data_IF_199669888025
#
_entry.id   IF_199669888025
#
_cell.length_a   1.000
_cell.length_b   1.000
_cell.length_c   1.000
_cell.angle_alpha   90.00
_cell.angle_beta   90.00
_cell.angle_gamma   90.00
#
_symmetry.space_group_name_H-M   'P 1'
#
loop_
_entity.id
_entity.type
_entity.pdbx_description
1 polymer ?
#
# COMPACT_ATOMS: atom_id res chain seq x y z
N UNK A 1 23.24 -17.88 -15.56
CA UNK A 1 22.48 -16.33 -16.49
C UNK A 1 20.82 -16.97 -15.47
N UNK A 2 20.51 -15.98 -14.53
CA UNK A 2 19.23 -16.31 -13.73
C UNK A 2 18.20 -15.38 -15.13
N UNK A 3 17.36 -16.22 -15.49
CA UNK A 3 16.59 -15.31 -16.56
C UNK A 3 15.66 -14.33 -15.82
N UNK A 4 15.92 -13.39 -16.38
CA UNK A 4 15.34 -12.07 -15.99
C UNK A 4 13.70 -12.19 -16.05
N UNK A 5 13.33 -12.03 -14.94
CA UNK A 5 11.53 -12.76 -14.70
C UNK A 5 10.98 -11.64 -15.63
N UNK A 6 10.47 -11.72 -16.57
CA UNK A 6 9.48 -10.28 -17.56
C UNK A 6 8.22 -10.03 -16.72
N UNK A 7 8.32 -8.74 -16.90
CA UNK A 7 6.96 -8.64 -15.91
C UNK A 7 5.79 -8.66 -16.32
N UNK A 8 5.62 -9.74 -17.76
CA UNK A 8 4.32 -10.50 -17.72
C UNK A 8 4.06 -11.86 -17.07
N UNK A 9 5.29 -12.63 -16.49
CA UNK A 9 5.18 -13.54 -15.50
C UNK A 9 5.09 -13.03 -14.06
N UNK A 10 4.76 -11.75 -13.70
CA UNK A 10 4.23 -10.99 -12.37
C UNK A 10 3.09 -10.76 -12.14
N UNK A 11 2.58 -10.32 -13.40
CA UNK A 11 1.05 -9.47 -14.10
C UNK A 11 -0.01 -11.03 -13.15
N UNK A 12 -0.80 -9.79 -12.65
CA UNK A 12 -2.31 -10.80 -12.04
C UNK A 12 -3.16 -10.34 -13.66
N UNK A 13 -3.92 -11.53 -13.63
CA UNK A 13 -5.04 -11.48 -14.10
C UNK A 13 -6.19 -10.35 -14.28
N UNK A 14 -5.97 -9.74 -14.78
CA UNK A 14 -7.15 -8.35 -14.27
C UNK A 14 -8.69 -8.68 -15.14
N UNK A 15 -9.34 -9.37 -14.95
CA UNK A 15 -10.97 -8.42 -15.18
C UNK A 15 -10.94 -7.30 -15.64
N UNK A 16 -12.59 -6.63 -16.27
CA UNK A 16 -12.99 -5.71 -16.41
C UNK A 16 -13.74 -5.11 -15.11
N UNK A 17 -14.01 -4.13 -14.66
CA UNK A 17 -14.85 -3.93 -13.92
C UNK A 17 -16.39 -4.42 -14.53
N UNK A 18 -16.97 -4.06 -15.72
CA UNK A 18 -17.76 -4.24 -16.40
C UNK A 18 -18.45 -6.27 -16.17
N UNK A 19 -16.57 -7.08 -16.15
CA UNK A 19 -17.28 -8.47 -16.08
C UNK A 19 -16.99 -8.89 -14.27
N UNK A 20 -16.28 -8.05 -14.04
CA UNK A 20 -16.49 -8.26 -12.26
C UNK A 20 -17.70 -7.64 -11.84
N UNK A 21 -18.92 -7.24 -11.73
CA UNK A 21 -19.97 -6.83 -11.72
C UNK A 21 -20.73 -8.35 -12.00
N UNK A 22 -20.62 -8.83 -12.72
CA UNK A 22 -21.57 -10.38 -13.05
C UNK A 22 -21.04 -11.42 -12.42
N UNK A 23 -19.98 -10.94 -11.55
CA UNK A 23 -19.08 -12.38 -11.10
C UNK A 23 -19.70 -12.79 -9.11
N UNK A 24 -19.41 -13.77 -9.19
CA UNK A 24 -19.51 -13.79 -7.35
C UNK A 24 -17.87 -14.11 -6.73
N UNK A 25 -18.07 -14.35 -5.75
CA UNK A 25 -16.71 -14.13 -4.60
C UNK A 25 -16.00 -13.06 -3.75
N UNK A 26 -15.26 -13.00 -4.07
CA UNK A 26 -14.12 -11.80 -3.76
C UNK A 26 -13.81 -10.91 -4.49
N UNK A 27 -14.11 -9.90 -5.45
CA UNK A 27 -13.36 -9.25 -6.02
C UNK A 27 -12.58 -7.67 -5.65
N UNK A 28 -11.10 -8.33 -6.18
CA UNK A 28 -10.50 -7.08 -5.53
C UNK A 28 -10.00 -6.29 -6.38
N UNK A 29 -10.38 -4.91 -6.11
CA UNK A 29 -10.11 -3.62 -7.45
C UNK A 29 -8.96 -3.06 -7.15
N UNK A 30 -7.74 -3.07 -7.78
CA UNK A 30 -6.53 -3.08 -7.40
C UNK A 30 -5.55 -2.03 -8.06
N UNK A 31 -6.07 -1.90 -9.36
CA UNK A 31 -5.61 -0.88 -10.42
C UNK A 31 -4.43 -1.92 -11.44
N UNK A 32 -4.26 -1.83 -12.49
CA UNK A 32 -3.19 -3.02 -12.95
C UNK A 32 -2.34 -1.69 -13.44
N UNK A 33 -1.36 -1.50 -12.20
CA UNK A 33 0.02 -0.60 -12.27
C UNK A 33 1.22 -1.13 -12.09
N UNK A 34 2.15 -0.95 -12.74
CA UNK A 34 3.39 -1.25 -12.69
C UNK A 34 4.47 -1.02 -11.81
N UNK A 35 3.81 -0.95 -10.47
CA UNK A 35 4.07 0.04 -8.89
C UNK A 35 3.12 -1.04 -8.19
N UNK A 36 4.25 -1.05 -6.62
CA UNK A 36 3.52 -1.51 -5.94
C UNK A 36 2.99 -0.33 -4.92
N UNK A 37 1.54 -0.14 -4.89
CA UNK A 37 0.91 1.48 -4.16
C UNK A 37 0.66 0.10 -2.57
N UNK A 38 1.34 0.94 -1.51
CA UNK A 38 1.14 0.29 -0.71
C UNK A 38 -0.15 0.04 0.23
N UNK A 39 -1.20 0.84 0.19
CA UNK A 39 -2.60 0.39 -0.03
C UNK A 39 -2.99 -0.75 -0.68
N UNK A 40 -2.66 -0.76 -1.85
CA UNK A 40 -3.44 -2.32 -2.90
C UNK A 40 -2.45 -3.45 -2.48
N UNK A 41 -0.76 -2.72 -2.40
CA UNK A 41 -0.23 -4.36 -1.73
C UNK A 41 -0.66 -5.08 -0.47
N UNK A 42 -0.89 -4.12 0.79
CA UNK A 42 -1.14 -4.42 2.02
C UNK A 42 -3.22 -5.17 1.93
N UNK A 43 -3.50 -4.64 0.92
CA UNK A 43 -4.92 -5.41 0.93
C UNK A 43 -5.30 -6.18 0.05
N UNK A 44 -3.99 -6.67 -1.03
CA UNK A 44 -3.94 -7.58 -1.63
C UNK A 44 -3.10 -8.94 -0.31
N UNK A 45 -2.16 -8.60 -0.27
CA UNK A 45 -1.74 -9.34 1.02
C UNK A 45 -2.52 -9.90 2.22
N UNK A 46 -3.12 -8.86 2.94
CA UNK A 46 -4.12 -9.56 3.83
C UNK A 46 -5.04 -10.86 3.27
N UNK A 47 -5.45 -11.12 2.02
CA UNK A 47 -6.26 -11.57 1.48
C UNK A 47 -5.61 -13.02 0.83
N UNK A 48 -4.20 -13.32 0.71
CA UNK A 48 -3.22 -13.50 0.25
C UNK A 48 -2.64 -14.82 1.08
N UNK A 49 -2.34 -13.59 2.18
CA UNK A 49 -1.67 -14.48 3.90
C UNK A 49 -2.92 -15.22 4.49
N UNK A 50 -4.43 -15.05 3.80
CA UNK A 50 -5.76 -16.20 4.47
C UNK A 50 -6.14 -17.15 3.88
N UNK A 51 -5.56 -17.41 2.81
CA UNK A 51 -5.36 -18.35 1.02
C UNK A 51 -6.98 -17.99 0.65
N UNK A 52 -7.69 -16.76 0.43
CA UNK A 52 -8.85 -16.51 0.36
C UNK A 52 -8.50 -15.82 -0.94
N UNK A 53 -9.21 -16.95 -1.85
CA UNK A 53 -9.12 -16.62 -3.36
C UNK A 53 -10.04 -15.25 -3.87
N UNK A 54 -9.30 -14.20 -4.94
CA UNK A 54 -10.29 -13.48 -5.31
C UNK A 54 -9.78 -12.88 -6.98
N UNK A 55 -11.08 -12.08 -7.48
CA UNK A 55 -11.08 -11.66 -9.01
C UNK A 55 -10.08 -10.77 -8.82
N UNK A 56 -9.07 -10.41 -9.27
CA UNK A 56 -8.66 -8.77 -9.95
C UNK A 56 -9.41 -8.19 -10.76
N UNK A 57 -9.93 -6.80 -10.21
CA UNK A 57 -10.25 -6.20 -11.19
C UNK A 57 -9.40 -4.91 -11.01
N UNK A 58 -9.46 -4.64 -12.89
CA UNK A 58 -8.47 -3.27 -13.12
C UNK A 58 -9.36 -2.36 -12.81
N UNK A 59 -8.49 -1.26 -12.33
CA UNK A 59 -9.23 0.19 -12.31
C UNK A 59 -8.28 1.33 -13.75
N UNK A 60 -9.23 0.72 -14.56
CA UNK A 60 -7.92 2.11 -15.53
C UNK A 60 -9.30 1.88 -16.38
N UNK A 61 -9.82 3.96 -16.52
CA UNK A 61 -10.70 3.55 -17.51
C UNK A 61 -9.98 3.23 -19.29
N UNK A 62 -11.10 3.17 -20.57
CA UNK A 62 -10.40 2.77 -21.32
C UNK A 62 -9.22 3.76 -21.86
N UNK A 63 -8.35 3.28 -22.64
CA UNK A 63 -7.63 4.12 -22.89
C UNK A 63 -6.36 4.80 -22.31
N UNK A 64 -6.17 4.38 -20.91
CA UNK A 64 -5.34 4.57 -19.87
C UNK A 64 -4.26 3.89 -20.19
N UNK A 65 -3.27 3.91 -20.09
CA UNK A 65 -1.57 3.51 -20.07
C UNK A 65 -1.16 3.31 -19.18
N UNK A 66 -0.90 1.34 -18.85
CA UNK A 66 -0.73 0.63 -17.50
C UNK A 66 0.47 1.43 -16.88
N UNK A 67 0.97 2.57 -17.33
CA UNK A 67 1.71 3.83 -16.72
C UNK A 67 1.28 4.63 -16.10
N UNK A 68 -0.49 4.97 -16.14
CA UNK A 68 -0.78 5.85 -15.97
C UNK A 68 -1.17 5.59 -13.87
N UNK A 69 -1.02 6.87 -13.55
CA UNK A 69 -1.29 6.70 -11.68
C UNK A 69 -3.01 6.98 -11.90
N UNK A 70 -3.65 6.59 -12.42
CA UNK A 70 -5.18 7.09 -12.62
C UNK A 70 -5.37 8.48 -12.41
N UNK A 71 -3.85 9.78 -12.39
CA UNK A 71 -4.27 10.84 -11.94
C UNK A 71 -4.99 11.00 -13.54
N UNK A 72 -5.31 10.75 -14.26
CA UNK A 72 -6.44 11.23 -14.76
C UNK A 72 -7.74 11.41 -14.54
N UNK A 73 -8.00 11.41 -13.32
CA UNK A 73 -8.97 11.68 -12.94
C UNK A 73 -10.79 10.76 -12.98
N UNK A 74 -10.80 10.02 -13.72
CA UNK A 74 -11.91 9.17 -14.43
C UNK A 74 -11.82 7.86 -14.41
N UNK A 75 -12.23 7.27 -12.82
CA UNK A 75 -12.45 6.54 -12.59
C UNK A 75 -13.91 6.25 -12.40
N UNK A 76 -14.86 6.36 -13.01
CA UNK A 76 -16.39 6.54 -13.04
C UNK A 76 -17.01 5.65 -13.50
N UNK A 77 -16.42 4.22 -14.04
CA UNK A 77 -16.85 2.71 -13.68
C UNK A 77 -16.86 2.96 -12.37
N UNK A 78 -15.71 3.06 -11.75
CA UNK A 78 -15.46 2.26 -10.50
C UNK A 78 -16.63 3.48 -9.15
N UNK A 79 -16.44 4.65 -9.86
CA UNK A 79 -17.87 5.19 -8.79
C UNK A 79 -18.71 5.25 -8.82
N UNK A 80 -19.68 4.76 -9.96
CA UNK A 80 -20.77 4.64 -10.40
C UNK A 80 -21.01 2.72 -10.33
N UNK A 81 -19.76 2.21 -9.93
CA UNK A 81 -19.71 0.53 -9.06
C UNK A 81 -20.42 0.46 -7.80
N UNK A 82 -19.59 1.26 -7.04
CA UNK A 82 -18.57 1.31 -6.23
C UNK A 82 -18.69 2.60 -4.55
N UNK A 83 -19.20 4.04 -5.18
CA UNK A 83 -19.19 4.83 -4.85
C UNK A 83 -17.94 5.24 -4.38
N UNK A 84 -16.23 4.80 -4.71
CA UNK A 84 -15.37 4.74 -4.59
C UNK A 84 -14.89 5.86 -5.96
N UNK A 85 -13.83 6.12 -5.88
CA UNK A 85 -12.92 7.07 -6.85
C UNK A 85 -11.48 6.79 -6.84
N UNK A 86 -11.09 5.83 -6.12
CA UNK A 86 -9.52 5.25 -5.61
C UNK A 86 -9.38 3.44 -5.30
N UNK A 87 -8.79 2.82 -6.15
CA UNK A 87 -8.69 1.63 -4.99
C UNK A 87 -7.25 1.64 -4.40
N UNK A 88 -7.44 0.67 -3.15
CA UNK A 88 -8.38 -0.77 -3.32
C UNK A 88 -9.67 -0.56 -2.99
N UNK A 89 -10.45 -1.20 -3.32
CA UNK A 89 -11.94 -1.35 -2.99
C UNK A 89 -12.14 -3.47 -3.58
N UNK A 90 -12.44 -3.90 -1.88
CA UNK A 90 -12.94 -5.30 -1.85
C UNK A 90 -14.07 -5.36 -1.66
N UNK A 91 -15.18 -6.09 -2.56
CA UNK A 91 -16.46 -6.46 -2.78
C UNK A 91 -16.54 -7.78 -2.26
N UNK A 92 -17.31 -8.47 -1.44
CA UNK A 92 -17.96 -9.41 -1.45
C UNK A 92 -19.08 -9.84 -1.53
N UNK A 93 -19.71 -11.11 -2.44
CA UNK A 93 -20.87 -10.95 -2.98
C UNK A 93 -21.68 -10.01 -3.69
N UNK A 94 -22.81 -9.65 -2.96
CA UNK A 94 -23.63 -8.38 -2.62
C UNK A 94 -23.44 -7.45 -1.91
N UNK A 95 -22.43 -7.56 -0.82
CA UNK A 95 -21.76 -6.63 0.09
C UNK A 95 -21.68 -5.38 -0.34
N UNK A 96 -21.49 -4.51 0.67
CA UNK A 96 -21.42 -2.99 0.57
C UNK A 96 -19.81 -3.35 0.40
N UNK A 97 -19.45 -2.36 -0.71
CA UNK A 97 -17.99 -2.16 -1.11
C UNK A 97 -17.00 -2.03 0.18
N UNK A 98 -15.29 -2.01 -0.16
CA UNK A 98 -14.95 -1.93 1.58
C UNK A 98 -13.92 -0.94 0.89
N UNK A 99 -13.63 0.28 1.23
CA UNK A 99 -12.18 1.02 0.86
C UNK A 99 -11.38 1.47 1.88
N UNK A 100 -11.85 1.17 3.26
CA UNK A 100 -10.68 1.91 4.09
C UNK A 100 -9.90 0.56 4.54
N UNK A 101 -8.59 0.49 4.85
CA UNK A 101 -7.68 -0.58 5.18
C UNK A 101 -8.29 -1.39 6.75
N UNK A 102 -8.83 -0.78 7.30
CA UNK A 102 -9.90 -1.50 8.15
C UNK A 102 -10.94 -2.04 7.99
N UNK A 103 -11.89 -1.93 7.52
CA UNK A 103 -12.95 -3.01 6.64
C UNK A 103 -12.57 -3.64 6.00
N UNK A 104 -11.51 -3.85 5.06
CA UNK A 104 -10.95 -5.00 4.55
C UNK A 104 -9.86 -5.78 5.27
N UNK A 105 -9.08 -5.22 6.34
CA UNK A 105 -8.97 -6.38 7.51
C UNK A 105 -10.12 -7.11 8.38
N UNK A 106 -11.01 -6.40 8.50
CA UNK A 106 -12.00 -7.03 8.88
C UNK A 106 -13.28 -7.97 8.23
N UNK A 107 -13.27 -7.37 6.65
CA UNK A 107 -13.72 -8.53 5.42
C UNK A 107 -12.75 -9.68 5.75
N UNK A 108 -11.14 -9.55 5.44
CA UNK A 108 -10.63 -10.63 5.64
C UNK A 108 -10.60 -11.74 6.46
N UNK A 109 -10.49 -11.26 8.03
CA UNK A 109 -10.67 -12.02 9.30
C UNK A 109 -12.00 -12.48 9.61
N UNK A 110 -13.65 -11.90 8.94
CA UNK A 110 -14.87 -12.42 8.68
C UNK A 110 -14.67 -13.75 7.62
N UNK A 111 -13.76 -13.27 6.55
CA UNK A 111 -13.93 -14.64 5.92
C UNK A 111 -13.39 -15.94 5.79
N UNK A 112 -12.12 -15.80 6.39
CA UNK A 112 -11.24 -16.74 7.36
C UNK A 112 -10.40 -16.92 8.84
N UNK A 113 -10.88 -16.75 9.51
CA UNK A 113 -10.90 -16.52 10.98
C UNK A 113 -9.52 -16.91 11.31
N UNK A 114 -8.98 -17.83 10.29
CA UNK A 114 -7.30 -18.26 10.61
C UNK A 114 -6.64 -18.50 9.23
N UNK A 115 -5.38 -18.24 8.97
CA UNK A 115 -5.02 -17.19 10.43
C UNK A 115 -5.23 -15.89 10.81
N UNK A 116 -5.70 -16.16 12.18
CA UNK A 116 -5.89 -14.51 12.95
C UNK A 116 -5.06 -13.42 13.00
N UNK A 117 -4.73 -12.37 12.17
CA UNK A 117 -4.11 -11.42 11.74
C UNK A 117 -4.36 -10.43 13.50
N UNK A 118 -5.33 -10.47 14.02
CA UNK A 118 -5.91 -9.37 14.44
C UNK A 118 -5.55 -10.35 16.19
N UNK A 119 -5.33 -9.60 17.32
CA UNK A 119 -5.00 -9.99 18.60
C UNK A 119 -6.26 -10.40 19.23
N UNK A 120 -6.23 -11.57 20.14
CA UNK A 120 -7.61 -11.24 21.03
C UNK A 120 -7.70 -10.59 22.13
N UNK A 121 -6.30 -10.19 22.56
CA UNK A 121 -5.98 -8.82 23.89
C UNK A 121 -6.75 -7.93 23.28
N UNK A 122 -7.15 -7.26 24.16
CA UNK A 122 -8.25 -6.10 23.86
C UNK A 122 -7.03 -4.97 23.59
N UNK A 123 -5.73 -5.03 24.92
CA UNK A 123 -4.81 -3.90 24.77
C UNK A 123 -3.85 -3.91 23.86
N UNK A 124 -3.39 -5.37 23.17
CA UNK A 124 -2.75 -4.85 21.96
C UNK A 124 -3.44 -5.21 20.52
N UNK A 125 -4.68 -5.17 20.96
CA UNK A 125 -5.35 -5.15 19.41
C UNK A 125 -5.34 -3.82 19.24
N UNK A 126 -6.26 -3.09 20.39
CA UNK A 126 -6.45 -1.68 20.18
C UNK A 126 -4.77 -0.62 19.71
N UNK A 127 -3.73 -1.49 20.85
CA UNK A 127 -2.44 -0.47 20.23
C UNK A 127 -2.23 -0.75 18.54
N UNK A 128 -2.16 -2.33 18.57
CA UNK A 128 -2.30 -3.09 16.58
C UNK A 128 -3.03 -1.35 15.73
N UNK A 129 -4.31 -1.40 16.14
CA UNK A 129 -4.78 -1.01 15.06
C UNK A 129 -4.81 1.00 15.32
N UNK A 130 -4.13 1.26 16.17
CA UNK A 130 -3.42 2.52 16.53
C UNK A 130 -2.54 2.81 15.44
N UNK A 131 -1.39 1.88 15.45
CA UNK A 131 -0.17 1.73 14.74
C UNK A 131 -0.61 1.59 13.20
N UNK A 132 -1.28 0.76 13.09
CA UNK A 132 -1.54 0.63 11.80
C UNK A 132 -2.25 1.64 11.09
N UNK A 133 -3.28 2.74 12.01
CA UNK A 133 -4.04 3.86 11.87
C UNK A 133 -2.41 4.57 11.40
N UNK A 134 -1.66 4.99 11.62
CA UNK A 134 -0.57 5.46 11.52
C UNK A 134 0.24 5.29 10.40
N UNK A 135 -0.01 4.19 10.53
CA UNK A 135 1.23 3.70 8.66
C UNK A 135 0.05 3.98 7.13
N UNK A 136 -1.39 3.65 7.52
CA UNK A 136 -2.21 3.61 6.39
C UNK A 136 -3.54 4.72 6.26
N UNK A 137 -3.65 5.13 7.24
CA UNK A 137 -4.53 6.27 7.60
C UNK A 137 -4.39 7.86 7.16
N UNK A 138 -5.65 8.29 7.28
CA UNK A 138 -5.39 9.55 6.48
C UNK A 138 -4.11 10.14 7.66
N UNK A 139 -3.36 11.29 7.20
CA UNK A 139 -2.06 11.69 7.86
C UNK A 139 -0.94 10.46 8.59
N UNK A 140 -1.68 9.50 7.82
CA UNK A 140 -0.38 8.06 8.65
C UNK A 140 1.04 8.43 7.57
N UNK A 141 1.68 7.71 7.30
CA UNK A 141 2.82 7.72 6.96
C UNK A 141 2.87 7.53 5.44
N UNK A 142 1.94 6.47 4.84
CA UNK A 142 1.80 6.68 3.18
C UNK A 142 1.04 7.72 2.87
N UNK A 143 -0.12 8.65 3.63
CA UNK A 143 -0.56 9.97 3.55
C UNK A 143 0.49 11.02 3.16
N UNK A 144 1.41 11.57 4.26
CA UNK A 144 2.44 11.97 4.33
C UNK A 144 3.68 11.74 3.58
N UNK A 145 4.08 10.40 2.81
CA UNK A 145 4.69 10.54 1.98
C UNK A 145 4.46 10.89 0.84
N UNK A 146 3.36 10.78 0.06
CA UNK A 146 2.62 11.58 -0.83
C UNK A 146 2.49 12.69 -0.74
N UNK A 147 2.05 13.64 0.37
CA UNK A 147 2.14 15.03 0.71
C UNK A 147 3.63 15.63 0.09
N UNK A 148 4.53 14.85 0.57
CA UNK A 148 5.80 15.41 0.60
C UNK A 148 5.91 15.22 -0.63
N UNK A 149 6.13 13.88 -1.46
CA UNK A 149 6.40 13.82 -2.60
C UNK A 149 5.78 14.84 -3.65
N UNK A 150 4.75 15.19 -3.38
CA UNK A 150 3.56 16.26 -3.88
C UNK A 150 4.10 17.63 -3.81
N UNK A 151 4.73 18.18 -2.86
CA UNK A 151 5.48 19.10 -2.39
C UNK A 151 6.33 19.42 -2.97
N UNK A 152 7.65 18.34 -3.17
CA UNK A 152 8.36 18.88 -4.20
C UNK A 152 8.42 18.80 -4.97
N UNK A 153 7.51 18.10 -5.88
CA UNK A 153 7.23 18.07 -7.28
C UNK A 153 6.47 19.19 -8.12
N UNK A 154 5.83 19.81 -7.15
CA UNK A 154 5.07 21.31 -7.32
C UNK A 154 5.83 22.35 -7.37
N UNK A 155 7.42 21.98 -6.17
CA UNK A 155 8.37 23.37 -6.39
C UNK A 155 9.43 22.82 -7.51
N UNK A 156 9.30 21.83 -8.37
CA UNK A 156 10.68 22.10 -9.41
C UNK A 156 9.93 21.92 -10.83
N UNK A 157 8.57 21.31 -10.95
CA UNK A 157 7.98 21.15 -12.24
C UNK A 157 7.71 22.59 -12.33
N UNK A 158 8.10 22.91 -13.86
CA UNK A 158 7.31 23.96 -14.07
C UNK A 158 5.99 24.21 -14.51
N UNK A 159 5.37 25.46 -14.54
CA UNK A 159 4.21 25.50 -13.93
C UNK A 159 3.15 25.37 -15.75
N UNK A 160 2.35 25.04 -15.33
CA UNK A 160 1.53 24.43 -16.90
C UNK A 160 2.38 23.34 -17.94
N UNK A 161 3.62 22.73 -17.30
CA UNK A 161 4.07 21.28 -17.92
C UNK A 161 3.19 20.46 -17.17
N UNK A 162 3.21 19.14 -18.21
CA UNK A 162 2.40 17.68 -17.94
C UNK A 162 2.75 17.45 -16.64
N UNK A 163 4.08 17.34 -15.87
CA UNK A 163 4.50 16.91 -14.95
C UNK A 163 3.30 17.66 -13.91
N UNK A 164 3.50 19.34 -14.05
CA UNK A 164 2.79 19.88 -12.89
C UNK A 164 1.41 19.72 -13.02
N UNK A 165 0.74 19.55 -14.22
CA UNK A 165 -0.55 19.30 -14.20
C UNK A 165 -0.91 17.58 -13.41
N UNK A 166 -0.17 17.09 -14.01
CA UNK A 166 0.23 15.59 -12.97
C UNK A 166 -0.06 15.83 -11.42
N UNK A 167 0.77 16.78 -10.88
CA UNK A 167 1.00 16.42 -9.60
C UNK A 167 -0.49 17.07 -9.03
N UNK A 168 -0.39 18.59 -9.67
CA UNK A 168 -1.82 19.21 -9.46
C UNK A 168 -2.92 18.47 -9.00
N UNK A 169 -3.20 17.39 -9.92
CA UNK A 169 -4.46 16.49 -9.84
C UNK A 169 -4.38 15.50 -8.83
N UNK A 170 -2.76 14.76 -8.44
CA UNK A 170 -2.66 14.69 -7.19
C UNK A 170 -2.43 15.29 -5.78
N UNK A 171 -2.89 16.65 -5.75
CA UNK A 171 -2.71 17.64 -4.73
C UNK A 171 -3.98 17.54 -3.94
N UNK A 172 -5.16 17.58 -5.33
CA UNK A 172 -6.30 17.51 -5.42
C UNK A 172 -6.97 16.63 -4.42
N UNK A 173 -6.54 15.05 -5.24
CA UNK A 173 -6.95 14.09 -4.36
C UNK A 173 -6.59 13.85 -2.70
N UNK A 174 -5.15 14.20 -2.74
CA UNK A 174 -4.82 14.10 -1.27
C UNK A 174 -4.91 15.49 -0.55
N UNK A 175 -5.80 16.28 -0.97
CA UNK A 175 -6.14 17.59 0.01
C UNK A 175 -5.14 18.19 0.63
N UNK A 176 -3.98 18.20 -0.16
CA UNK A 176 -2.57 18.68 -0.24
C UNK A 176 -2.66 20.18 -0.09
N UNK A 177 -1.82 20.74 0.92
CA UNK A 177 -1.95 22.37 1.44
C UNK A 177 -0.28 22.59 1.28
N UNK A 178 0.22 23.91 1.27
CA UNK A 178 1.74 24.10 1.23
C UNK A 178 2.27 24.24 2.73
N UNK A 179 1.34 23.98 3.61
CA UNK A 179 1.62 23.93 5.42
C UNK A 179 1.81 22.23 5.93
N UNK A 180 0.87 21.68 4.95
CA UNK A 180 0.90 20.20 5.10
C UNK A 180 1.85 19.56 4.57
N UNK A 181 2.18 19.91 3.45
CA UNK A 181 3.90 19.39 2.75
C UNK A 181 4.70 20.06 3.32
N UNK A 182 4.69 21.26 4.09
CA UNK A 182 6.03 21.85 4.87
C UNK A 182 6.11 20.40 6.17
N UNK A 183 5.00 20.20 6.54
CA UNK A 183 4.53 19.64 8.07
C UNK A 183 5.19 17.92 7.55
N UNK A 184 4.69 17.26 6.63
CA UNK A 184 5.02 15.97 5.86
C UNK A 184 6.25 15.19 6.54
N UNK A 185 7.39 16.27 6.49
CA UNK A 185 8.59 15.13 6.83
C UNK A 185 9.15 15.00 7.93
N UNK A 186 8.80 16.42 8.95
CA UNK A 186 8.58 15.55 10.46
C UNK A 186 7.77 14.70 11.09
N UNK A 187 6.41 14.68 10.50
CA UNK A 187 5.73 13.40 10.48
C UNK A 187 6.21 11.83 10.25
N UNK A 188 6.84 12.03 8.90
CA UNK A 188 7.00 10.15 8.33
C UNK A 188 8.10 10.20 9.58
N UNK A 189 9.32 10.99 9.50
CA UNK A 189 10.57 11.20 10.63
C UNK A 189 9.83 10.67 12.33
N UNK A 190 8.43 11.15 12.67
CA UNK A 190 7.71 10.80 13.74
C UNK A 190 7.64 9.34 13.79
N UNK A 191 6.57 9.20 12.79
CA UNK A 191 6.31 8.03 12.73
C UNK A 191 7.10 6.31 12.69
N UNK A 192 8.19 7.13 11.40
CA UNK A 192 9.25 5.96 11.62
C UNK A 192 10.06 5.69 12.81
N UNK A 193 10.35 6.45 13.37
CA UNK A 193 11.02 6.22 15.10
C UNK A 193 10.33 5.42 15.99
N UNK A 194 8.73 6.00 15.76
CA UNK A 194 7.95 5.24 16.80
C UNK A 194 7.55 3.46 16.23
N UNK A 195 7.70 3.24 15.02
CA UNK A 195 7.77 2.09 14.74
C UNK A 195 8.93 1.37 14.59
N UNK A 196 10.24 2.09 14.66
CA UNK A 196 11.20 1.27 15.06
C UNK A 196 11.45 1.08 16.66
N UNK A 197 11.31 1.87 17.49
CA UNK A 197 10.97 1.61 18.61
C UNK A 197 10.46 0.76 19.33
N UNK A 198 9.04 0.62 18.78
CA UNK A 198 8.10 -0.42 19.03
C UNK A 198 8.76 -1.90 18.52
N UNK A 199 9.13 -2.27 17.59
CA UNK A 199 9.92 -3.62 16.84
C UNK A 199 11.02 -4.05 17.64
N UNK A 200 12.02 -2.85 17.98
CA UNK A 200 13.09 -2.94 19.00
C UNK A 200 12.41 -3.72 20.74
N UNK A 201 11.80 -3.05 21.08
CA UNK A 201 10.83 -3.50 22.22
C UNK A 201 10.58 -4.99 22.21
N UNK A 202 10.20 -5.27 21.12
CA UNK A 202 9.76 -6.43 20.42
C UNK A 202 10.41 -7.47 20.71
N UNK A 203 11.50 -7.24 19.96
CA UNK A 203 12.62 -7.84 19.93
C UNK A 203 13.54 -7.89 21.22
N UNK A 204 13.40 -7.13 21.89
CA UNK A 204 13.93 -7.54 23.49
C UNK A 204 13.10 -8.70 24.24
N UNK A 205 11.37 -8.75 23.82
CA UNK A 205 11.24 -9.54 24.45
C UNK A 205 10.97 -11.19 23.81
N UNK A 206 11.96 -11.02 22.80
CA UNK A 206 11.99 -12.77 22.06
C UNK A 206 11.44 -12.54 20.90
N UNK A 207 10.46 -11.37 20.19
CA UNK A 207 9.68 -11.49 19.51
C UNK A 207 10.14 -11.00 18.02
N UNK A 208 10.10 -11.54 16.83
CA UNK A 208 10.37 -10.88 15.59
C UNK A 208 8.86 -10.20 15.08
N UNK A 209 8.02 -10.32 15.35
CA UNK A 209 6.87 -9.26 15.02
C UNK A 209 6.96 -8.35 15.92
N UNK A 210 5.68 -7.13 15.61
CA UNK A 210 5.30 -5.76 16.39
C UNK A 210 4.39 -6.34 17.68
N UNK A 211 3.36 -7.39 17.43
CA UNK A 211 2.72 -7.69 18.22
C UNK A 211 2.63 -9.19 18.80
N UNK A 212 2.72 -9.71 19.79
CA UNK A 212 2.79 -11.21 19.95
C UNK A 212 3.78 -11.86 19.50
N UNK A 213 3.50 -13.13 19.08
CA UNK A 213 4.80 -13.86 18.88
C UNK A 213 4.13 -14.49 17.26
N UNK A 214 3.19 -14.18 16.49
CA UNK A 214 2.77 -14.39 15.34
C UNK A 214 3.03 -13.52 14.23
N UNK A 215 2.88 -13.65 13.54
CA UNK A 215 2.20 -12.25 12.00
C UNK A 215 1.00 -11.60 12.39
N UNK A 216 0.66 -10.57 12.30
CA UNK A 216 -0.63 -9.60 12.74
C UNK A 216 -0.46 -8.87 11.60
N UNK A 217 -1.53 -8.30 11.43
CA UNK A 217 -2.05 -7.17 10.37
C UNK A 217 -1.22 -6.14 10.10
N UNK A 218 -0.09 -6.02 11.29
CA UNK A 218 0.74 -4.91 11.54
C UNK A 218 1.45 -5.11 10.84
N UNK A 219 2.52 -6.44 10.83
CA UNK A 219 3.35 -7.13 10.32
C UNK A 219 3.15 -6.14 8.41
N UNK A 220 2.47 -6.77 8.06
CA UNK A 220 2.22 -6.75 6.77
C UNK A 220 2.02 -5.29 6.46
N UNK A 221 0.82 -4.52 7.36
CA UNK A 221 1.18 -3.24 6.90
C UNK A 221 2.33 -2.21 6.65
N UNK A 222 3.28 -2.64 7.78
CA UNK A 222 4.51 -2.01 8.11
C UNK A 222 5.25 -2.25 6.65
N UNK A 223 5.41 -3.94 6.64
CA UNK A 223 6.31 -4.49 5.09
C UNK A 223 6.15 -3.42 4.11
N UNK A 224 4.90 -3.41 3.61
CA UNK A 224 4.31 -2.72 2.76
C UNK A 224 4.16 -1.44 2.47
N UNK A 225 4.17 -0.31 3.56
CA UNK A 225 4.51 1.07 3.64
C UNK A 225 6.17 1.20 3.54
N UNK A 226 6.53 0.11 4.29
CA UNK A 226 8.09 0.43 4.70
C UNK A 226 8.63 0.21 2.65
N UNK A 227 8.34 -0.34 2.39
CA UNK A 227 8.43 -0.67 0.80
C UNK A 227 8.43 0.72 -0.36
N UNK A 228 7.56 1.51 0.13
CA UNK A 228 7.36 2.68 -0.25
C UNK A 228 8.57 3.58 -0.11
N UNK A 229 9.00 3.61 0.67
CA UNK A 229 10.16 4.42 1.27
C UNK A 229 11.51 3.84 0.76
N UNK A 230 11.59 2.34 0.87
CA UNK A 230 13.00 1.74 0.42
C UNK A 230 11.96 0.47 -0.89
N UNK A 231 12.25 0.39 -2.11
CA UNK A 231 11.46 -0.71 -2.54
C UNK A 231 12.58 -1.76 -2.60
N UNK A 232 11.66 -3.31 -2.31
CA UNK A 232 12.58 -4.21 -2.35
C UNK A 232 13.25 -4.12 -4.03
N UNK A 233 14.57 -5.65 -3.65
CA UNK A 233 15.46 -5.34 -4.96
C UNK A 233 14.51 -6.07 -6.57
N UNK A 234 15.05 -5.72 -7.24
CA UNK A 234 14.32 -5.10 -8.70
C UNK A 234 14.19 -6.89 -8.88
N UNK A 235 14.56 -7.87 -8.50
CA UNK A 235 14.39 -9.45 -8.82
C UNK A 235 13.03 -10.03 -7.81
N UNK A 236 12.76 -9.64 -6.71
CA UNK A 236 12.12 -9.66 -5.88
C UNK A 236 10.54 -8.49 -6.16
N UNK A 237 10.89 -7.05 -6.71
CA UNK A 237 9.52 -6.59 -6.79
C UNK A 237 10.47 -5.83 -8.21
N UNK A 238 10.24 -6.42 -9.70
CA UNK A 238 10.67 -6.03 -10.48
C UNK A 238 9.45 -4.75 -11.45
N UNK A 239 9.21 -3.83 -10.81
CA UNK A 239 8.77 -2.64 -10.75
C UNK A 239 9.43 -1.75 -12.35
N UNK A 240 8.47 -0.98 -12.94
CA UNK A 240 9.53 0.22 -13.87
C UNK A 240 10.11 0.75 -13.19
N UNK A 241 11.34 0.63 -14.01
CA UNK A 241 13.10 1.54 -13.82
C UNK A 241 12.57 2.93 -13.84
N UNK A 242 11.61 3.61 -14.20
CA UNK A 242 11.36 5.11 -14.35
C UNK A 242 10.50 5.46 -12.88
N UNK A 243 10.48 4.87 -12.16
CA UNK A 243 9.37 4.72 -11.05
C UNK A 243 10.18 4.74 -9.96
N UNK A 244 11.23 3.61 -9.71
CA UNK A 244 11.94 2.91 -9.10
C UNK A 244 12.45 4.39 -7.92
N UNK A 245 13.18 5.61 -8.67
CA UNK A 245 13.53 6.39 -8.00
C UNK A 245 12.70 7.13 -7.21
N UNK A 246 11.52 7.57 -7.72
CA UNK A 246 10.54 8.10 -6.93
C UNK A 246 9.67 7.61 -5.41
N UNK A 247 9.79 5.93 -5.38
CA UNK A 247 9.97 4.96 -4.71
C UNK A 247 10.94 5.66 -3.44
N UNK A 248 12.38 5.03 -4.17
CA UNK A 248 13.20 5.44 -3.16
C UNK A 248 13.64 7.02 -2.24
N UNK A 249 13.32 6.71 -1.47
CA UNK A 249 13.80 7.68 -0.25
C UNK A 249 15.15 8.39 -0.67
N UNK A 250 14.95 9.62 -0.78
CA UNK A 250 16.84 10.74 -1.37
C UNK A 250 16.83 11.80 0.25
N UNK A 251 15.89 11.55 0.85
CA UNK A 251 16.11 12.55 2.10
C UNK A 251 16.95 12.05 2.88
N UNK A 252 18.06 12.47 3.59
CA UNK A 252 19.03 12.00 4.71
C UNK A 252 18.43 11.86 5.71
N UNK A 253 17.31 12.62 6.46
CA UNK A 253 16.59 12.78 8.02
C UNK A 253 16.12 11.62 7.74
N UNK A 254 15.04 11.42 6.92
CA UNK A 254 14.20 10.32 6.80
C UNK A 254 14.73 9.35 6.22
N UNK A 255 15.95 9.18 6.04
CA UNK A 255 17.11 7.69 5.82
C UNK A 255 17.29 7.50 7.05
N UNK A 256 17.71 8.44 7.42
CA UNK A 256 17.98 8.11 9.16
C UNK A 256 17.16 7.86 10.28
N UNK A 257 15.87 8.40 9.96
CA UNK A 257 15.10 7.64 10.54
C UNK A 257 14.24 6.49 10.35
N UNK A 258 14.38 6.00 9.09
CA UNK A 258 14.16 4.96 8.51
C UNK A 258 14.76 3.08 9.01
N UNK A 259 15.86 3.26 10.06
CA UNK A 259 16.37 2.77 10.64
C UNK A 259 16.49 1.25 9.98
N UNK A 260 17.18 0.28 10.48
CA UNK A 260 18.12 -1.17 10.16
C UNK A 260 16.80 -2.01 10.66
N UNK A 261 16.25 -2.01 12.10
CA UNK A 261 15.33 -2.79 12.37
C UNK A 261 14.10 -2.91 11.55
N UNK A 262 13.42 -1.68 10.83
CA UNK A 262 12.47 -1.92 10.30
C UNK A 262 12.56 -2.59 8.78
N UNK A 263 13.97 -1.84 8.04
CA UNK A 263 14.49 -2.80 6.78
C UNK A 263 14.12 -4.08 7.08
N UNK A 264 15.00 -4.70 8.30
CA UNK A 264 15.34 -6.33 8.38
C UNK A 264 13.91 -7.03 8.28
N UNK A 265 12.84 -6.33 9.26
CA UNK A 265 11.81 -6.94 9.65
C UNK A 265 10.66 -6.75 7.83
N UNK A 266 10.79 -5.67 7.52
CA UNK A 266 10.02 -5.88 6.39
C UNK A 266 11.09 -7.02 5.17
N UNK A 267 12.10 -7.12 4.91
CA UNK A 267 12.51 -8.32 4.03
C UNK A 267 12.24 -9.99 5.21
N UNK A 268 12.12 -9.82 6.49
CA UNK A 268 11.57 -10.83 6.89
C UNK A 268 10.13 -11.19 6.70
N UNK A 269 9.14 -10.55 6.94
CA UNK A 269 7.20 -10.63 6.33
C UNK A 269 7.50 -10.94 5.02
N UNK A 270 8.28 -9.99 4.24
CA UNK A 270 8.64 -10.41 2.74
C UNK A 270 8.76 -12.14 2.22
N UNK A 271 9.63 -12.39 2.82
CA UNK A 271 10.01 -13.61 2.84
C UNK A 271 9.59 -14.90 3.35
N UNK A 272 9.36 -14.73 5.11
CA UNK A 272 8.34 -15.39 5.09
C UNK A 272 7.10 -15.60 5.04
N UNK A 273 6.28 -14.33 4.91
CA UNK A 273 4.76 -14.38 5.07
C UNK A 273 3.93 -14.09 3.58
N UNK A 274 4.36 -13.46 2.96
CA UNK A 274 3.85 -12.90 1.40
C UNK A 274 4.84 -13.31 0.23
N UNK A 275 3.63 -13.21 -0.69
CA UNK A 275 4.33 -14.16 -2.13
C UNK A 275 5.57 -12.81 -2.37
N UNK A 276 6.29 -13.56 -3.01
CA UNK A 276 7.59 -12.93 -3.61
C UNK A 276 7.96 -13.69 -5.49
N UNK A 277 8.21 -13.39 -6.58
CA UNK A 277 8.51 -11.84 -6.70
C UNK A 277 7.06 -11.28 -6.29
N UNK A 278 7.03 -9.63 -6.26
CA UNK A 278 5.65 -8.53 -5.94
C UNK A 278 5.14 -8.93 -7.02
N UNK A 279 3.73 -9.62 -6.99
CA UNK A 279 2.51 -9.47 -8.63
C UNK A 279 1.81 -8.34 -8.66
N UNK A 280 1.47 -7.91 -9.74
CA UNK A 280 0.98 -6.04 -10.08
C UNK A 280 -0.15 -6.38 -10.64
#
# INVERSE_FOLDING_TARGET
MQDEIGFDDIKLNYVTIAAARAMGGLRLVLGAYTIPGPWRESCKCLFDVKGIPYISVRCANAGATETSFGADGSHSELLAWTAQSSAPVAIWADERPRSTWIDQLNLAERLAPEPCLVPLDFDVRVHMFGLINEIAGEHGLGWNKRLFLIDQALKSAAPGSADHTFWSVLAEKYLYTAAMGLAAKARIIEILCKLDAELLRSRERGSRYFVGARLSALDIYSACFYALMEPLPPALCPMASSYRPAYRNADPDIEQAMGSALKDHRDFIYREHLRLPVVF
#
